data_IF_038324850259
#
_entry.id   IF_038324850259
#
_cell.length_a   1.000
_cell.length_b   1.000
_cell.length_c   1.000
_cell.angle_alpha   90.00
_cell.angle_beta   90.00
_cell.angle_gamma   90.00
#
_symmetry.space_group_name_H-M   'P 1'
#
loop_
_entity.id
_entity.type
_entity.pdbx_description
1 polymer ?
#
# COMPACT_ATOMS: atom_id res chain seq x y z
N UNK A 1 -11.60 -12.62 -10.88
CA UNK A 1 -11.70 -11.52 -10.69
C UNK A 1 -10.67 -10.33 -11.90
N UNK A 2 -11.26 -9.31 -11.46
CA UNK A 2 -10.60 -8.06 -13.03
C UNK A 2 -9.38 -8.12 -12.41
N UNK A 3 -8.72 -8.83 -11.65
CA UNK A 3 -7.23 -8.70 -11.10
C UNK A 3 -6.63 -9.59 -12.43
N UNK A 4 -7.41 -10.68 -12.30
CA UNK A 4 -6.42 -12.17 -12.59
C UNK A 4 -6.74 -11.59 -14.24
N UNK A 5 -7.65 -10.72 -14.99
CA UNK A 5 -7.86 -10.85 -16.32
C UNK A 5 -6.89 -9.81 -16.33
N UNK A 6 -6.31 -8.82 -15.90
CA UNK A 6 -5.07 -8.06 -15.96
C UNK A 6 -3.63 -8.78 -15.82
N UNK A 7 -3.79 -9.87 -15.44
CA UNK A 7 -2.53 -10.48 -15.28
C UNK A 7 -1.67 -10.06 -14.15
N UNK A 8 -1.96 -9.42 -13.19
CA UNK A 8 -1.18 -9.02 -12.13
C UNK A 8 -1.00 -9.64 -11.03
N UNK A 9 0.25 -10.12 -10.97
CA UNK A 9 0.25 -11.21 -9.74
C UNK A 9 0.35 -10.78 -8.05
N UNK A 10 -0.51 -11.01 -7.14
CA UNK A 10 -0.42 -10.97 -6.08
C UNK A 10 0.07 -11.48 -5.22
N UNK A 11 1.05 -11.09 -4.60
CA UNK A 11 1.76 -12.20 -3.52
C UNK A 11 0.80 -11.93 -2.39
N UNK A 12 0.31 -11.11 -1.59
CA UNK A 12 -1.09 -11.46 -0.41
C UNK A 12 -1.60 -10.57 -0.50
N UNK A 13 -2.85 -11.07 0.35
CA UNK A 13 -3.75 -9.78 0.51
C UNK A 13 -4.05 -10.43 1.76
N UNK A 14 -3.07 -9.02 3.15
CA UNK A 14 -3.64 -9.26 4.10
C UNK A 14 -5.02 -8.16 4.89
N UNK A 15 -5.90 -8.36 6.06
CA UNK A 15 -6.05 -7.57 6.45
C UNK A 15 -5.64 -7.42 8.24
N UNK A 16 -6.56 -5.95 8.87
CA UNK A 16 -6.38 -5.35 9.88
C UNK A 16 -7.49 -5.10 10.50
N UNK A 17 -7.91 -4.81 11.55
CA UNK A 17 -8.68 -3.95 13.06
C UNK A 17 -7.75 -3.21 13.64
N UNK A 18 -8.05 -2.22 13.23
CA UNK A 18 -6.81 -1.26 14.84
C UNK A 18 -7.17 -1.76 16.03
N UNK A 19 -6.00 -1.74 16.52
CA UNK A 19 -6.28 -1.92 18.18
C UNK A 19 -6.89 -0.66 18.97
N UNK A 20 -7.39 -0.86 20.01
CA UNK A 20 -7.93 0.01 20.53
C UNK A 20 -7.23 1.00 21.57
N UNK A 21 -5.47 0.43 21.89
CA UNK A 21 -5.06 1.45 22.18
C UNK A 21 -4.41 2.69 21.34
N UNK A 22 -3.86 1.81 20.30
CA UNK A 22 -3.53 2.68 18.98
C UNK A 22 -4.64 3.22 18.35
N UNK A 23 -5.93 3.36 18.33
CA UNK A 23 -7.13 3.85 18.14
C UNK A 23 -7.20 5.34 18.81
N UNK A 24 -7.19 5.06 20.31
CA UNK A 24 -7.14 6.18 20.96
C UNK A 24 -6.17 7.07 21.05
N UNK A 25 -4.65 6.70 20.73
CA UNK A 25 -3.67 7.01 21.01
C UNK A 25 -4.05 8.14 19.72
N UNK A 26 -4.94 7.40 18.73
CA UNK A 26 -4.46 8.65 17.47
C UNK A 26 -6.05 9.63 17.47
N UNK A 27 -6.79 8.99 18.12
CA UNK A 27 -7.98 10.35 18.61
C UNK A 27 -7.40 11.16 19.27
N UNK A 28 -6.30 10.79 20.34
CA UNK A 28 -5.64 11.97 21.14
C UNK A 28 -4.48 12.98 20.26
N UNK A 29 -3.91 12.25 19.78
CA UNK A 29 -2.60 13.32 18.70
C UNK A 29 -3.82 13.91 17.57
N UNK A 30 -4.41 13.44 17.23
CA UNK A 30 -5.47 14.39 16.42
C UNK A 30 -6.25 15.19 16.34
N UNK A 31 -6.74 14.79 17.93
CA UNK A 31 -8.24 15.53 18.79
C UNK A 31 -9.06 15.58 17.87
N UNK A 32 -9.63 13.97 18.02
CA UNK A 32 -10.83 13.49 17.04
C UNK A 32 -11.74 13.07 17.65
N UNK A 33 -13.03 13.78 17.98
CA UNK A 33 -14.27 13.59 18.88
C UNK A 33 -15.00 12.16 18.91
N UNK A 34 -14.78 11.70 17.35
CA UNK A 34 -15.78 10.93 16.84
C UNK A 34 -14.96 9.89 15.47
N UNK A 35 -14.52 8.69 16.06
CA UNK A 35 -13.50 7.69 15.12
C UNK A 35 -14.55 7.17 14.37
N UNK A 36 -15.45 6.98 14.48
CA UNK A 36 -16.43 6.10 13.45
C UNK A 36 -15.96 6.61 12.01
N UNK A 37 -16.55 8.32 12.09
CA UNK A 37 -16.45 8.68 10.72
C UNK A 37 -15.15 9.28 10.44
N UNK A 38 -14.20 9.87 11.52
CA UNK A 38 -12.71 10.58 10.73
C UNK A 38 -12.01 9.79 11.19
N UNK A 39 -11.82 8.61 11.67
CA UNK A 39 -10.51 7.72 11.40
C UNK A 39 -10.70 6.69 10.28
N UNK A 40 -10.22 6.42 9.53
CA UNK A 40 -10.75 6.09 8.38
C UNK A 40 -9.54 4.95 8.23
N UNK A 41 -8.60 4.26 9.03
CA UNK A 41 -7.63 3.25 9.01
C UNK A 41 -7.92 2.16 10.31
N UNK A 42 -9.46 2.46 10.71
CA UNK A 42 -10.16 1.51 11.55
C UNK A 42 -10.28 -0.15 10.94
N UNK A 43 -10.13 0.05 9.59
CA UNK A 43 -10.22 -1.72 8.84
C UNK A 43 -8.94 -1.18 7.69
N UNK A 44 -7.94 -2.30 7.73
CA UNK A 44 -7.36 -1.69 6.70
C UNK A 44 -6.81 -3.00 6.13
N UNK A 45 -6.84 -2.91 4.45
CA UNK A 45 -6.35 -3.79 3.62
C UNK A 45 -4.91 -3.93 3.03
N UNK A 46 -4.37 -4.35 3.36
CA UNK A 46 -2.76 -4.67 2.80
C UNK A 46 -2.19 -5.66 1.30
N UNK A 47 -2.50 -5.13 0.22
CA UNK A 47 -2.50 -5.93 -1.16
C UNK A 47 -1.03 -5.81 -1.35
N UNK A 48 -0.23 -6.94 -1.40
CA UNK A 48 1.15 -6.88 -1.84
C UNK A 48 1.42 -7.44 -2.87
N UNK A 49 1.77 -6.76 -4.39
CA UNK A 49 2.35 -7.03 -5.19
C UNK A 49 3.93 -7.47 -5.76
N UNK A 50 4.39 -8.16 -6.68
CA UNK A 50 5.64 -8.33 -7.16
C UNK A 50 6.01 -6.78 -7.42
N UNK A 51 5.40 -5.99 -8.15
CA UNK A 51 6.28 -4.80 -8.84
C UNK A 51 6.05 -3.79 -8.81
N UNK A 52 6.73 -2.77 -8.73
CA UNK A 52 6.18 -1.23 -9.17
C UNK A 52 5.38 -0.97 -9.99
N UNK A 53 5.27 -1.43 -11.05
CA UNK A 53 4.57 -1.43 -12.33
C UNK A 53 3.14 -1.46 -12.23
N UNK A 54 2.86 -2.48 -11.43
CA UNK A 54 1.75 -3.32 -11.06
C UNK A 54 0.56 -1.75 -10.36
N UNK A 55 1.44 -1.21 -9.40
CA UNK A 55 0.51 -0.18 -8.51
C UNK A 55 -0.36 0.73 -9.11
N UNK A 56 -0.14 1.55 -10.07
CA UNK A 56 -1.11 2.51 -10.72
C UNK A 56 -1.96 1.36 -11.16
N UNK A 57 -1.86 0.46 -11.92
CA UNK A 57 -2.87 -0.33 -12.73
C UNK A 57 -4.22 -1.21 -11.03
N UNK A 58 -3.75 -1.33 -10.21
CA UNK A 58 -4.37 -2.02 -9.09
C UNK A 58 -4.94 -0.33 -9.22
N UNK A 59 -3.94 0.75 -8.20
CA UNK A 59 -4.86 1.85 -8.02
C UNK A 59 -6.25 1.91 -8.82
N UNK A 60 -5.87 2.02 -10.17
CA UNK A 60 -6.84 2.57 -11.08
C UNK A 60 -8.42 1.35 -10.95
N UNK A 61 -7.90 -0.29 -10.67
CA UNK A 61 -8.96 -0.77 -10.49
C UNK A 61 -9.89 -0.70 -9.48
N UNK A 62 -9.15 -0.56 -7.93
CA UNK A 62 -9.36 -0.14 -6.86
C UNK A 62 -10.64 1.27 -6.99
N UNK A 63 -10.20 2.49 -7.29
CA UNK A 63 -10.64 3.14 -7.98
C UNK A 63 -12.74 2.63 -8.68
N UNK A 64 -11.91 2.00 -9.59
CA UNK A 64 -13.60 1.04 -10.25
C UNK A 64 -14.08 0.83 -9.25
N UNK A 65 -13.48 -0.18 -8.57
CA UNK A 65 -14.61 -1.17 -7.72
C UNK A 65 -14.93 0.08 -6.23
N UNK A 66 -14.55 0.39 -5.73
CA UNK A 66 -14.91 1.37 -4.69
C UNK A 66 -14.75 2.85 -4.57
N UNK A 67 -15.95 3.06 -3.85
CA UNK A 67 -15.93 4.63 -3.37
C UNK A 67 -14.80 5.39 -3.02
N UNK A 68 -13.80 5.58 -3.46
CA UNK A 68 -12.40 6.29 -3.08
C UNK A 68 -12.59 7.53 -2.38
N UNK A 69 -12.42 8.01 -1.81
CA UNK A 69 -12.62 9.62 -1.10
C UNK A 69 -11.55 10.46 -1.01
N UNK A 70 -10.18 9.68 -0.68
CA UNK A 70 -9.10 10.03 -0.22
C UNK A 70 -7.83 9.49 -0.97
N UNK A 71 -6.70 9.79 -1.72
CA UNK A 71 -5.59 8.61 -2.21
C UNK A 71 -4.14 9.75 -1.70
N UNK A 72 -3.46 8.94 -1.28
CA UNK A 72 -1.76 9.37 -1.28
C UNK A 72 -1.33 7.97 -1.54
N UNK A 73 -0.55 8.79 -2.14
CA UNK A 73 0.36 8.38 -3.45
C UNK A 73 2.03 8.74 -3.31
N UNK A 74 2.28 8.02 -2.43
CA UNK A 74 3.94 8.26 -1.76
C UNK A 74 4.97 7.66 -2.70
N UNK A 75 4.54 7.30 -3.91
CA UNK A 75 5.55 6.87 -5.08
C UNK A 75 5.83 8.57 -5.23
N UNK A 76 4.87 9.60 -5.51
CA UNK A 76 5.42 10.89 -6.17
C UNK A 76 5.60 12.01 -5.30
N UNK A 77 5.35 11.78 -3.98
CA UNK A 77 5.66 12.74 -3.24
C UNK A 77 7.17 12.40 -2.90
N UNK A 78 8.09 11.68 -3.18
CA UNK A 78 9.59 11.98 -2.99
C UNK A 78 10.42 12.77 -3.61
N UNK A 79 10.92 13.47 -2.40
CA UNK A 79 11.81 14.24 -2.98
C UNK A 79 13.44 13.60 -3.56
N UNK A 80 13.30 13.90 -4.76
CA UNK A 80 14.34 13.18 -5.64
C UNK A 80 15.88 12.56 -4.83
N UNK A 81 15.78 12.86 -3.28
CA UNK A 81 17.05 12.57 -2.57
C UNK A 81 16.91 11.63 -1.09
N UNK A 82 15.47 11.17 -1.26
CA UNK A 82 15.11 10.12 -0.52
C UNK A 82 14.30 9.29 -0.66
N UNK A 83 14.74 8.03 -0.90
CA UNK A 83 14.23 6.69 -1.53
C UNK A 83 14.09 6.00 -0.38
N UNK A 84 12.02 6.61 0.34
CA UNK A 84 11.56 6.73 0.91
C UNK A 84 10.76 4.91 0.65
N UNK A 85 9.65 5.30 1.72
CA UNK A 85 8.39 4.38 1.59
C UNK A 85 7.47 4.20 0.37
N UNK A 86 7.60 3.49 -0.32
CA UNK A 86 6.88 3.74 -1.71
C UNK A 86 5.36 2.77 -1.23
N UNK A 87 4.30 3.43 -1.59
CA UNK A 87 2.93 2.74 -0.67
C UNK A 87 1.67 3.70 -1.75
N UNK A 88 0.44 2.88 -2.24
CA UNK A 88 -0.51 3.83 -2.65
C UNK A 88 -1.36 3.33 -1.41
N UNK A 89 -1.96 4.49 -0.59
CA UNK A 89 -2.95 4.49 -0.04
C UNK A 89 -4.36 4.81 -0.27
N UNK A 90 -5.41 4.02 -0.34
CA UNK A 90 -6.64 4.57 -0.65
C UNK A 90 -7.62 4.44 0.39
N UNK A 91 -8.35 5.34 0.76
CA UNK A 91 -9.41 5.53 1.53
C UNK A 91 -10.68 5.37 0.92
N UNK A 92 -11.37 4.09 1.30
CA UNK A 92 -12.51 4.00 0.71
C UNK A 92 -13.53 3.92 1.43
N UNK A 93 -14.93 3.56 0.52
CA UNK A 93 -16.30 3.21 1.15
C UNK A 93 -16.66 2.05 -0.04
N UNK A 94 -17.48 1.26 0.85
CA UNK A 94 -18.37 -0.07 -0.54
C UNK A 94 -18.97 0.94 -1.32
N UNK A 95 -18.79 0.54 -2.67
CA UNK A 95 -20.20 1.06 -3.72
C UNK A 95 -21.12 0.48 -3.16
N UNK A 96 -22.42 1.14 -3.46
CA UNK A 96 -23.34 0.68 -3.69
C UNK A 96 -23.57 -0.27 -4.68
N UNK A 97 -23.66 -1.67 -5.24
CA UNK A 97 -23.90 -2.29 -6.17
C UNK A 97 -24.83 -3.33 -5.82
N UNK A 98 -25.22 -3.79 -7.37
CA UNK A 98 -26.16 -4.85 -7.38
C UNK A 98 -25.59 -5.88 -6.99
N UNK A 99 -24.44 -6.67 -6.83
CA UNK A 99 -23.87 -7.48 -6.44
C UNK A 99 -24.19 -7.69 -4.87
N UNK A 100 -24.13 -6.94 -4.08
CA UNK A 100 -25.52 -6.95 -2.55
C UNK A 100 -26.34 -7.10 -3.00
N UNK A 101 -27.11 -8.57 -3.30
CA UNK A 101 -28.08 -9.19 -3.14
C UNK A 101 -28.85 -9.66 -1.76
N UNK A 102 -27.45 -9.36 -0.54
CA UNK A 102 -27.82 -9.19 0.91
C UNK A 102 -27.98 -7.84 1.53
N UNK A 103 -29.15 -7.48 1.47
CA UNK A 103 -29.45 -6.26 2.62
C UNK A 103 -27.97 -6.19 3.68
N UNK A 104 -26.77 -5.83 2.98
CA UNK A 104 -25.76 -4.73 4.23
C UNK A 104 -26.56 -3.67 4.65
N UNK A 105 -26.40 -3.72 5.90
CA UNK A 105 -26.59 -2.85 7.07
C UNK A 105 -26.37 -1.23 6.47
N UNK A 106 -26.66 -0.48 6.16
CA UNK A 106 -26.18 0.75 5.78
C UNK A 106 -24.69 1.49 6.43
N UNK A 107 -25.28 1.10 7.69
CA UNK A 107 -23.34 1.38 8.61
C UNK A 107 -22.26 0.46 8.19
N UNK A 108 -22.65 -0.68 7.49
CA UNK A 108 -21.27 -1.39 6.91
C UNK A 108 -21.12 -0.53 5.67
N UNK A 109 -22.43 -0.35 5.04
CA UNK A 109 -21.83 0.83 3.66
C UNK A 109 -20.93 1.69 4.07
N UNK A 110 -21.30 2.24 5.09
CA UNK A 110 -21.18 3.87 5.10
C UNK A 110 -19.50 3.60 6.20
N UNK A 111 -19.24 2.93 6.50
CA UNK A 111 -17.85 2.40 7.04
C UNK A 111 -16.51 2.64 5.94
N UNK A 112 -15.74 3.28 6.64
CA UNK A 112 -14.14 3.78 5.86
C UNK A 112 -13.29 3.08 5.80
N UNK A 113 -12.54 2.34 4.94
CA UNK A 113 -11.61 1.51 5.17
C UNK A 113 -10.16 1.89 4.60
N UNK A 114 -8.74 1.44 4.58
CA UNK A 114 -8.00 1.64 3.95
C UNK A 114 -7.45 0.65 3.19
N UNK A 115 -6.98 0.83 1.59
CA UNK A 115 -6.24 0.19 0.86
C UNK A 115 -4.44 0.39 0.63
N UNK A 116 -3.76 -0.35 1.48
CA UNK A 116 -2.45 -0.43 1.13
C UNK A 116 -1.99 -0.94 -0.06
N UNK A 117 -1.73 -0.20 -1.09
CA UNK A 117 -0.94 -1.29 -2.50
C UNK A 117 0.86 -0.90 -1.95
N UNK A 118 1.58 -2.38 -2.17
CA UNK A 118 2.65 -2.34 -2.09
C UNK A 118 3.18 -3.58 -2.81
N UNK A 119 4.86 -3.13 -3.00
CA UNK A 119 5.52 -4.14 -3.66
C UNK A 119 5.70 -5.26 -2.31
N UNK A 120 6.24 -6.55 -2.35
CA UNK A 120 7.23 -7.13 -1.79
C UNK A 120 8.12 -6.77 -1.15
N UNK A 121 9.03 -6.05 -2.28
CA UNK A 121 10.18 -5.37 -1.72
C UNK A 121 9.88 -4.03 -0.49
N UNK A 122 9.39 -3.40 -0.83
CA UNK A 122 8.80 -2.26 -0.22
C UNK A 122 8.25 -2.58 1.54
N UNK A 123 7.15 -3.52 1.31
CA UNK A 123 6.48 -4.22 2.42
C UNK A 123 7.77 -5.21 3.34
N UNK A 124 8.77 -5.45 2.84
CA UNK A 124 9.89 -6.09 3.47
C UNK A 124 10.79 -4.97 4.25
N UNK A 125 11.13 -3.58 3.54
CA UNK A 125 11.44 -2.62 3.97
C UNK A 125 10.38 -1.98 5.44
N UNK A 126 9.55 -1.48 5.04
CA UNK A 126 8.56 -1.24 5.80
C UNK A 126 8.11 -1.91 7.52
N UNK A 127 8.44 -3.15 6.92
CA UNK A 127 8.17 -3.90 7.93
C UNK A 127 9.36 -4.05 8.67
N UNK A 128 10.62 -3.77 8.59
CA UNK A 128 11.98 -3.52 9.16
C UNK A 128 11.87 -2.65 9.63
N UNK A 129 11.85 -0.95 8.64
CA UNK A 129 12.14 0.09 9.46
C UNK A 129 11.22 0.34 10.41
N UNK A 130 10.21 -0.25 10.08
CA UNK A 130 9.06 0.49 11.27
C UNK A 130 9.54 -0.59 13.01
N UNK A 131 9.88 -1.93 12.86
CA UNK A 131 10.37 -2.51 14.05
C UNK A 131 11.45 -1.69 14.46
N UNK A 132 12.56 -1.29 13.70
CA UNK A 132 13.55 -0.44 13.80
C UNK A 132 13.09 1.01 14.70
N UNK A 133 12.39 1.51 13.94
CA UNK A 133 11.82 3.09 14.73
C UNK A 133 11.24 3.25 15.78
N UNK A 134 10.42 2.17 15.95
CA UNK A 134 9.75 2.04 17.46
C UNK A 134 10.77 1.82 17.83
N UNK A 135 12.18 1.79 18.07
CA UNK A 135 13.16 1.92 18.94
C UNK A 135 13.90 3.09 19.07
N UNK A 136 12.91 4.43 18.98
CA UNK A 136 13.99 5.49 19.41
C UNK A 136 14.77 6.05 18.21
N UNK A 137 14.41 6.38 16.90
CA UNK A 137 15.74 7.49 16.16
C UNK A 137 16.72 7.85 16.83
N UNK A 138 16.85 8.05 18.27
CA UNK A 138 17.87 8.94 19.29
C UNK A 138 18.94 8.22 19.53
N UNK A 139 19.06 6.73 19.19
CA UNK A 139 19.86 5.80 19.73
C UNK A 139 21.21 5.30 18.89
N UNK A 140 20.71 5.39 17.14
CA UNK A 140 21.30 5.27 16.51
C UNK A 140 22.90 6.43 16.23
N UNK A 141 23.92 5.92 15.65
CA UNK A 141 25.35 6.37 15.58
C UNK A 141 24.86 6.93 14.32
N UNK A 142 25.59 8.11 14.14
CA UNK A 142 25.75 8.84 12.37
C UNK A 142 25.77 7.62 11.11
N UNK A 143 26.65 6.89 11.51
CA UNK A 143 27.36 6.04 10.62
C UNK A 143 25.99 5.00 10.45
N UNK A 144 25.20 4.36 11.27
CA UNK A 144 24.50 3.61 11.26
C UNK A 144 22.98 4.11 10.83
N UNK A 145 22.71 5.17 11.00
CA UNK A 145 21.80 6.22 9.79
C UNK A 145 22.14 6.29 8.63
N UNK A 146 23.12 6.19 8.31
CA UNK A 146 23.63 6.83 6.85
C UNK A 146 23.41 5.22 6.29
N UNK A 147 23.53 4.09 6.73
CA UNK A 147 23.47 2.58 6.55
C UNK A 147 22.21 2.52 6.49
N UNK A 148 21.22 2.87 6.98
CA UNK A 148 19.75 3.13 7.49
C UNK A 148 18.90 3.43 6.19
N UNK A 149 19.46 4.47 6.00
CA UNK A 149 19.24 5.50 4.31
C UNK A 149 19.47 4.58 3.61
N UNK A 150 21.09 4.31 3.33
CA UNK A 150 21.69 3.31 2.68
C UNK A 150 20.39 2.25 1.91
N UNK A 151 20.06 1.32 2.15
CA UNK A 151 19.44 0.37 2.71
C UNK A 151 18.06 0.33 1.96
N UNK A 152 17.30 1.73 2.32
CA UNK A 152 16.22 2.45 1.72
C UNK A 152 16.58 2.01 0.30
N UNK A 153 17.34 3.15 -0.18
CA UNK A 153 17.52 3.10 -1.55
C UNK A 153 18.00 1.78 -2.28
N UNK A 154 18.47 1.05 -1.44
CA UNK A 154 18.71 -0.28 -2.15
C UNK A 154 17.57 -1.34 -2.56
N UNK A 155 16.26 -1.03 -0.98
CA UNK A 155 15.14 -1.70 -1.50
C UNK A 155 14.54 -1.32 -2.91
N UNK A 156 14.96 0.02 -3.18
CA UNK A 156 14.26 1.04 -4.21
C UNK A 156 14.69 0.52 -5.56
N UNK A 157 15.90 0.29 -5.11
CA UNK A 157 16.82 -0.32 -6.41
C UNK A 157 16.69 -1.69 -7.04
N UNK A 158 16.51 -2.46 -5.88
CA UNK A 158 15.93 -3.72 -6.17
C UNK A 158 14.77 -4.05 -6.85
N UNK A 159 13.63 -3.33 -6.39
CA UNK A 159 12.50 -2.93 -6.87
C UNK A 159 12.40 -2.68 -8.51
N UNK A 160 12.94 -1.74 -8.61
CA UNK A 160 12.92 -0.98 -10.12
C UNK A 160 13.56 -2.04 -10.82
N UNK A 161 14.76 -2.88 -10.54
CA UNK A 161 15.27 -3.95 -11.35
C UNK A 161 14.53 -5.23 -11.95
N UNK A 162 14.25 -5.24 -10.77
CA UNK A 162 12.88 -6.41 -10.53
C UNK A 162 11.76 -6.34 -11.96
N UNK A 163 11.44 -5.09 -11.78
CA UNK A 163 10.32 -4.74 -13.05
C UNK A 163 11.19 -4.26 -14.45
N UNK A 164 12.52 -4.07 -14.53
CA UNK A 164 13.06 -4.16 -15.70
C UNK A 164 13.05 -6.04 -16.00
N UNK A 165 13.43 -6.20 -15.01
CA UNK A 165 13.83 -8.10 -15.75
C UNK A 165 12.29 -8.69 -16.07
N UNK A 166 11.19 -8.07 -15.67
CA UNK A 166 10.03 -8.37 -15.78
C UNK A 166 9.53 -8.23 -17.49
N UNK A 167 9.56 -6.63 -17.73
CA UNK A 167 9.57 -6.05 -19.01
C UNK A 167 10.57 -6.91 -20.30
N UNK A 168 11.85 -7.35 -19.75
CA UNK A 168 12.74 -7.92 -20.85
C UNK A 168 12.06 -9.01 -20.86
N UNK A 169 12.00 -9.84 -20.22
CA UNK A 169 10.97 -11.52 -20.44
C UNK A 169 10.28 -11.07 -20.80
N UNK A 170 9.16 -10.21 -20.87
CA UNK A 170 7.80 -9.82 -21.61
C UNK A 170 8.29 -9.69 -22.85
N UNK A 171 9.21 -8.87 -23.52
CA UNK A 171 9.60 -8.69 -24.49
C UNK A 171 9.85 -9.81 -25.55
N UNK A 172 11.55 -10.76 -24.61
CA UNK A 172 11.44 -11.70 -25.50
C UNK A 172 10.77 -12.99 -25.97
N UNK A 173 9.14 -12.60 -24.72
CA UNK A 173 7.81 -13.82 -25.13
C UNK A 173 7.80 -13.00 -26.77
N UNK A 174 7.02 -12.03 -26.56
CA UNK A 174 6.13 -11.55 -27.87
C UNK A 174 7.58 -11.40 -29.10
N UNK A 175 8.93 -11.20 -29.24
CA UNK A 175 9.68 -11.63 -29.51
C UNK A 175 10.01 -12.91 -30.78
N UNK A 176 9.38 -14.35 -30.05
CA UNK A 176 9.16 -15.36 -29.73
C UNK A 176 8.43 -16.01 -30.65
N UNK A 177 7.08 -15.37 -30.34
CA UNK A 177 5.97 -15.45 -30.78
C UNK A 177 5.60 -14.88 -32.45
N UNK A 178 6.57 -13.52 -32.45
CA UNK A 178 6.24 -13.30 -33.55
C UNK A 178 7.19 -13.75 -34.91
N UNK A 179 7.94 -14.85 -34.73
CA UNK A 179 8.69 -15.27 -35.36
C UNK A 179 8.26 -16.87 -35.70
#
# INVERSE_FOLDING_TARGET
TSIAKKRIKIHSVTNRIKEVDSLLDKMRRKKIPDPFDEIHDLVGFRVVCLFLSDLDELKNLFKAEFDVFDEDDKIKDEELNIFGYMSVHLKARLKPSDFFEISIDKTILNLPFEIQIITIAQEAWASISHYLDYKKDSDFSDNLKRDFHALSGLFYVADTHFGMLKQEQRKQIIDKMEK
#
